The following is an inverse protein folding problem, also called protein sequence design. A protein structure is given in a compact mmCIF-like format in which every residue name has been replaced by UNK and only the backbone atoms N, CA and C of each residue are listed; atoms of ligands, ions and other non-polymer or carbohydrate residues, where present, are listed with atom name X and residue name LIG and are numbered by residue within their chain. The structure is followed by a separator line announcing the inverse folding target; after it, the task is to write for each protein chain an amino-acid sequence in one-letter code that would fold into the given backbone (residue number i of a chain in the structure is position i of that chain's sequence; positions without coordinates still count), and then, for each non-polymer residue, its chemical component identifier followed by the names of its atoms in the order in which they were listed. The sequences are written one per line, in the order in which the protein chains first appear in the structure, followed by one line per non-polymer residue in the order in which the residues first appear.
data_IF_827254428832
#
_entry.id   IF_827254428832
#
_cell.length_a   1.000
_cell.length_b   1.000
_cell.length_c   1.000
_cell.angle_alpha   90.00
_cell.angle_beta   90.00
_cell.angle_gamma   90.00
#
_symmetry.space_group_name_H-M   'P 1'
#
loop_
_entity.id
_entity.type
_entity.pdbx_description
1 polymer ?
#
# COMPACT_ATOMS: atom_id res chain seq x y z
N UNK A 1 -7.66 6.02 -17.86
CA UNK A 1 -6.54 6.63 -16.92
C UNK A 1 -5.19 6.19 -17.37
N UNK A 2 -4.41 7.03 -17.91
CA UNK A 2 -2.68 6.64 -18.19
C UNK A 2 -1.99 6.63 -17.38
N UNK A 3 -0.85 6.12 -17.08
CA UNK A 3 0.20 5.93 -15.75
C UNK A 3 0.74 7.46 -15.88
N UNK A 4 0.67 8.43 -17.08
CA UNK A 4 1.18 9.84 -16.58
C UNK A 4 0.16 10.58 -16.29
N UNK A 5 -1.71 9.95 -16.54
CA UNK A 5 -2.83 11.08 -15.82
C UNK A 5 -2.92 10.54 -14.51
N UNK A 6 -1.84 9.45 -13.91
CA UNK A 6 -2.19 9.05 -12.49
C UNK A 6 -1.42 9.30 -11.70
N UNK A 7 0.10 9.76 -12.21
CA UNK A 7 1.02 10.75 -11.63
C UNK A 7 1.15 12.07 -11.51
N UNK A 8 -0.13 12.60 -12.76
CA UNK A 8 -0.18 13.96 -12.74
C UNK A 8 -1.47 14.65 -11.19
N UNK A 9 -2.60 13.34 -11.44
CA UNK A 9 -3.45 13.24 -10.43
C UNK A 9 -3.13 13.83 -8.97
N UNK A 10 -1.71 12.52 -8.92
CA UNK A 10 -1.19 12.34 -7.55
C UNK A 10 -0.75 13.71 -6.85
N UNK A 11 -0.04 14.49 -7.78
CA UNK A 11 0.65 15.43 -7.52
C UNK A 11 -0.24 16.50 -7.61
N UNK A 12 -1.13 16.81 -8.40
CA UNK A 12 -2.32 18.11 -7.95
C UNK A 12 -2.95 17.56 -6.31
N UNK A 13 -3.06 16.81 -6.10
CA UNK A 13 -4.09 16.16 -5.16
C UNK A 13 -3.16 16.69 -3.92
N UNK A 14 -1.44 16.06 -3.71
CA UNK A 14 -0.62 16.41 -2.97
C UNK A 14 -0.28 17.95 -2.52
N UNK A 15 -0.27 18.92 -3.85
CA UNK A 15 -0.09 20.22 -3.46
C UNK A 15 -0.55 21.37 -2.36
N UNK A 16 -2.24 21.02 -1.60
CA UNK A 16 -2.41 21.20 -0.98
C UNK A 16 -2.67 20.44 0.27
N UNK A 17 -1.85 19.49 0.77
CA UNK A 17 -1.42 18.54 1.69
C UNK A 17 -0.07 18.22 1.86
N UNK A 18 0.51 19.01 1.43
CA UNK A 18 2.37 18.28 1.60
C UNK A 18 2.67 18.56 2.94
N UNK A 19 2.07 19.70 3.71
CA UNK A 19 2.97 19.61 4.73
C UNK A 19 2.12 18.73 6.03
N UNK A 20 1.12 18.57 5.77
CA UNK A 20 0.94 16.58 6.45
C UNK A 20 0.85 15.51 6.02
N UNK A 21 1.12 15.54 4.37
CA UNK A 21 2.12 14.14 3.98
C UNK A 21 3.24 14.39 4.46
N UNK A 22 3.93 15.25 4.94
CA UNK A 22 5.59 15.27 4.95
C UNK A 22 5.19 14.61 6.36
N UNK A 23 4.26 15.63 7.65
CA UNK A 23 4.55 15.09 9.01
C UNK A 23 4.68 13.46 9.02
N UNK A 24 3.38 12.90 8.54
CA UNK A 24 3.10 11.62 8.06
C UNK A 24 4.07 10.47 7.59
N UNK A 25 4.43 10.79 6.71
CA UNK A 25 5.82 9.97 5.64
C UNK A 25 7.04 10.04 6.70
N UNK A 26 7.13 10.97 7.49
CA UNK A 26 8.42 11.36 8.45
C UNK A 26 8.16 10.56 9.53
N UNK A 27 6.70 10.75 10.39
CA UNK A 27 6.56 9.52 11.50
C UNK A 27 7.12 8.28 11.19
N UNK A 28 5.75 7.50 10.13
CA UNK A 28 6.44 6.23 8.98
C UNK A 28 7.61 6.04 9.24
N UNK A 29 8.58 7.20 9.11
CA UNK A 29 10.32 6.53 8.64
C UNK A 29 10.92 6.60 9.89
N UNK A 30 10.59 7.11 10.84
CA UNK A 30 10.86 7.31 12.42
C UNK A 30 10.41 6.15 13.04
N UNK A 31 9.06 5.95 12.78
CA UNK A 31 9.08 4.45 13.70
C UNK A 31 9.54 3.24 13.05
N UNK A 32 9.69 3.38 11.53
CA UNK A 32 10.26 2.13 10.81
C UNK A 32 11.73 2.13 11.18
N UNK A 33 12.26 3.44 10.92
CA UNK A 33 14.15 2.98 11.22
C UNK A 33 14.41 3.19 12.77
N UNK A 34 13.36 3.45 13.54
CA UNK A 34 13.60 3.55 14.66
C UNK A 34 13.51 2.32 15.41
N UNK A 35 12.28 1.81 15.29
CA UNK A 35 12.13 0.14 15.70
C UNK A 35 13.07 -0.86 15.25
N UNK A 36 13.34 -0.82 13.97
CA UNK A 36 14.42 -1.26 13.28
C UNK A 36 16.04 -1.68 13.66
N UNK A 37 16.69 -0.14 14.47
CA UNK A 37 17.76 -0.15 14.81
C UNK A 37 17.33 -0.70 16.40
N UNK A 38 16.39 -0.33 17.27
CA UNK A 38 16.05 -0.84 18.93
C UNK A 38 16.07 -2.76 18.58
N UNK A 39 15.76 -2.87 17.57
CA UNK A 39 15.77 -4.13 17.86
C UNK A 39 17.19 -5.12 17.05
N UNK A 40 17.86 -4.20 16.75
CA UNK A 40 19.21 -4.84 15.87
C UNK A 40 20.35 -5.44 17.51
N UNK A 41 19.51 -4.77 18.62
CA UNK A 41 20.32 -5.12 19.79
C UNK A 41 19.45 -6.33 20.89
N UNK A 42 18.94 -6.74 20.12
CA UNK A 42 18.24 -8.28 20.79
C UNK A 42 18.22 -9.59 19.89
N UNK A 43 18.89 -10.35 20.17
CA UNK A 43 19.15 -11.71 19.26
C UNK A 43 17.77 -12.65 19.63
N UNK A 44 17.33 -13.15 18.87
CA UNK A 44 16.33 -14.00 17.93
C UNK A 44 14.85 -13.84 18.50
N UNK A 45 13.56 -13.72 17.94
CA UNK A 45 12.53 -14.33 17.62
C UNK A 45 11.48 -12.98 18.99
N UNK A 46 12.02 -12.41 19.35
CA UNK A 46 11.29 -11.22 20.03
C UNK A 46 10.41 -10.03 19.27
N UNK A 47 11.79 -9.78 18.30
CA UNK A 47 11.37 -8.76 17.52
C UNK A 47 10.55 -8.73 16.54
N UNK A 48 10.14 -10.27 15.82
CA UNK A 48 9.80 -10.47 14.45
C UNK A 48 8.15 -10.16 15.33
N UNK A 49 7.47 -10.35 16.30
CA UNK A 49 6.14 -10.25 17.00
C UNK A 49 5.94 -8.73 17.32
N UNK A 50 6.71 -8.02 17.53
CA UNK A 50 6.57 -6.92 17.88
C UNK A 50 6.24 -6.00 16.65
N UNK A 51 6.83 -6.66 15.76
CA UNK A 51 7.48 -5.26 14.39
C UNK A 51 6.05 -5.56 13.97
N UNK A 52 5.50 -6.58 13.46
CA UNK A 52 3.77 -6.82 13.01
C UNK A 52 2.93 -6.09 13.69
N UNK A 53 2.73 -6.57 15.15
CA UNK A 53 1.79 -5.85 15.99
C UNK A 53 1.72 -4.57 15.96
N UNK A 54 3.27 -3.42 15.86
CA UNK A 54 3.11 -2.26 15.58
C UNK A 54 3.21 -1.37 14.40
N UNK A 55 4.22 -2.08 13.39
CA UNK A 55 3.82 -1.94 12.38
C UNK A 55 3.11 -2.43 11.27
N UNK A 56 1.74 -3.11 11.28
CA UNK A 56 1.09 -4.00 10.52
C UNK A 56 -0.41 -2.64 10.43
N UNK A 57 -0.69 -2.20 11.61
CA UNK A 57 -1.99 -1.33 12.30
C UNK A 57 -1.58 0.33 11.25
N UNK A 58 -0.46 0.58 11.70
CA UNK A 58 0.09 1.77 10.80
C UNK A 58 0.25 1.72 9.76
N UNK A 59 0.87 0.82 8.63
CA UNK A 59 0.69 0.18 7.40
C UNK A 59 -0.78 0.55 7.08
N UNK A 60 -1.64 -0.03 7.53
CA UNK A 60 -3.48 -0.06 7.55
C UNK A 60 -3.47 1.40 7.57
N UNK A 61 -3.37 2.39 8.22
CA UNK A 61 -3.17 3.81 8.63
C UNK A 61 -3.43 4.61 7.75
N UNK A 62 -1.74 4.54 7.31
CA UNK A 62 -0.94 4.66 6.21
C UNK A 62 -2.08 4.63 4.81
N UNK A 63 -2.00 3.45 4.17
CA UNK A 63 -3.05 3.28 3.10
C UNK A 63 -4.01 4.04 3.33
N UNK A 64 -4.63 3.65 4.24
CA UNK A 64 -6.05 4.80 4.63
C UNK A 64 -5.97 6.34 4.25
N UNK A 65 -4.95 6.73 4.83
CA UNK A 65 -4.62 8.54 4.59
C UNK A 65 -3.70 8.65 3.24
N UNK A 66 -3.59 7.33 2.23
CA UNK A 66 -3.17 7.96 0.81
C UNK A 66 -4.52 7.91 0.21
N UNK A 67 -5.47 6.79 0.39
CA UNK A 67 -6.90 6.54 -0.73
C UNK A 67 -8.02 7.30 0.27
N UNK A 68 -7.77 8.72 1.23
CA UNK A 68 -8.26 9.74 1.44
C UNK A 68 -7.52 10.77 0.09
N UNK A 69 -6.24 11.08 0.38
CA UNK A 69 -6.30 11.75 -0.70
C UNK A 69 -6.12 11.49 -2.24
N UNK A 70 -6.50 10.37 -2.75
CA UNK A 70 -6.74 9.80 -3.59
C UNK A 70 -8.10 10.47 -3.98
N UNK A 71 -8.95 9.99 -2.81
CA UNK A 71 -10.57 10.42 -3.03
C UNK A 71 -10.67 12.04 -2.62
N UNK A 72 -9.79 12.90 -2.28
CA UNK A 72 -9.83 14.39 -2.44
C UNK A 72 -10.29 14.01 -0.92
N UNK A 73 -10.66 13.67 0.44
CA UNK A 73 -11.25 14.18 1.21
C UNK A 73 -10.14 14.85 2.11
N UNK A 74 -10.24 15.21 3.25
CA UNK A 74 -9.23 15.70 4.27
C UNK A 74 -8.60 14.60 4.78
N UNK A 75 -7.62 15.16 5.23
CA UNK A 75 -6.57 14.18 5.56
C UNK A 75 -6.12 14.56 6.81
N UNK A 76 -6.19 14.25 8.17
CA UNK A 76 -5.99 14.20 9.42
C UNK A 76 -4.77 13.41 10.08
N UNK A 77 -3.85 13.92 11.18
CA UNK A 77 -2.46 12.87 11.70
C UNK A 77 -3.19 11.59 12.46
N UNK A 78 -4.48 12.10 12.73
CA UNK A 78 -5.04 10.99 13.10
C UNK A 78 -5.59 9.64 12.40
N UNK A 79 -6.00 10.03 11.37
CA UNK A 79 -6.14 9.01 10.22
C UNK A 79 -5.74 7.75 9.99
N UNK A 80 -3.59 8.51 10.70
CA UNK A 80 -3.22 7.17 10.30
C UNK A 80 -3.28 6.49 11.43
N UNK A 81 -3.32 6.59 12.81
CA UNK A 81 -3.88 5.52 13.96
C UNK A 81 -5.46 4.96 13.65
N UNK A 82 -5.85 5.20 12.65
CA UNK A 82 -7.12 4.36 12.22
C UNK A 82 -7.41 3.26 12.56
N UNK A 83 -5.87 2.57 11.99
CA UNK A 83 -5.50 1.36 11.35
C UNK A 83 -5.54 0.36 12.94
N UNK A 84 -5.59 1.01 13.93
CA UNK A 84 -5.11 0.58 15.36
C UNK A 84 -6.90 0.08 15.71
N UNK A 85 -7.85 0.56 15.06
CA UNK A 85 -8.95 0.11 15.09
C UNK A 85 -9.52 -1.58 14.81
N UNK A 86 -8.49 -1.98 13.73
CA UNK A 86 -8.98 -3.29 13.31
C UNK A 86 -7.29 -3.97 13.35
N UNK A 87 -6.98 -3.87 14.48
CA UNK A 87 -5.75 -4.60 14.70
C UNK A 87 -5.37 -6.05 14.58
N UNK A 88 -6.46 -7.15 14.70
CA UNK A 88 -6.57 -8.42 14.10
C UNK A 88 -6.77 -8.29 12.71
N UNK A 89 -7.54 -7.60 12.09
CA UNK A 89 -7.27 -7.63 10.63
C UNK A 89 -6.00 -7.33 10.08
N UNK A 90 -5.67 -6.73 10.53
CA UNK A 90 -4.24 -6.21 9.93
C UNK A 90 -2.81 -6.91 10.45
N UNK A 91 -2.99 -7.68 11.36
CA UNK A 91 -2.49 -8.61 11.23
C UNK A 91 -2.20 -9.72 10.70
N UNK A 92 -3.25 -10.29 10.67
CA UNK A 92 -3.65 -11.17 9.91
C UNK A 92 -3.62 -11.32 8.26
N UNK A 93 -3.74 -9.80 7.88
CA UNK A 93 -3.52 -9.55 6.89
C UNK A 93 -1.96 -9.63 6.14
N UNK A 94 -1.35 -8.86 6.97
CA UNK A 94 0.42 -9.03 7.05
C UNK A 94 0.81 -10.26 7.16
N UNK A 95 0.13 -11.46 7.67
CA UNK A 95 0.78 -12.63 8.06
C UNK A 95 0.57 -13.71 6.81
N UNK A 96 -0.68 -13.43 6.38
CA UNK A 96 -1.15 -13.82 5.21
C UNK A 96 -0.23 -13.64 3.94
N UNK A 97 -0.67 -12.23 3.57
CA UNK A 97 0.03 -11.42 2.49
C UNK A 97 2.00 -11.95 2.90
N UNK A 98 2.26 -12.01 3.74
CA UNK A 98 3.91 -12.31 4.31
C UNK A 98 4.02 -13.93 3.81
N UNK A 99 3.44 -14.52 4.11
CA UNK A 99 3.35 -16.30 4.33
C UNK A 99 3.14 -16.64 2.72
N UNK A 100 2.36 -16.30 1.95
CA UNK A 100 2.35 -16.59 0.66
C UNK A 100 3.02 -15.98 0.13
N UNK A 101 3.61 -15.03 -0.58
CA UNK A 101 5.10 -14.04 -0.81
C UNK A 101 5.88 -14.77 -0.61
N UNK A 102 5.94 -15.74 1.00
CA UNK A 102 7.24 -16.24 1.14
C UNK A 102 7.46 -17.24 0.29
N UNK A 103 6.03 -18.06 0.80
CA UNK A 103 6.37 -19.78 -0.31
C UNK A 103 6.58 -19.31 -1.72
N UNK A 104 5.93 -18.74 -2.24
CA UNK A 104 5.66 -18.26 -3.54
C UNK A 104 7.46 -18.12 -4.11
N UNK A 105 8.07 -16.98 -3.03
CA UNK A 105 9.94 -16.70 -3.64
C UNK A 105 10.80 -18.30 -3.08
N UNK A 106 9.93 -18.51 -1.92
CA UNK A 106 11.00 -19.67 -1.45
C UNK A 106 10.82 -21.14 -2.79
N UNK A 107 9.62 -21.08 -3.52
CA UNK A 107 9.88 -22.15 -4.80
C UNK A 107 9.95 -21.24 -6.06
N UNK A 108 9.88 -20.22 -6.23
CA UNK A 108 10.84 -19.31 -7.40
C UNK A 108 10.34 -18.15 -7.23
N UNK A 109 11.58 -17.11 -7.35
CA UNK A 109 11.29 -15.81 -7.16
C UNK A 109 10.79 -15.02 -8.24
N UNK A 110 10.40 -15.71 -9.43
CA UNK A 110 9.67 -14.70 -10.75
C UNK A 110 7.87 -14.77 -10.01
N UNK A 111 7.56 -16.34 -9.83
CA UNK A 111 6.29 -16.16 -9.07
C UNK A 111 5.94 -15.27 -8.18
N UNK A 112 6.78 -15.68 -7.04
CA UNK A 112 6.94 -14.55 -5.88
C UNK A 112 6.66 -12.87 -6.35
N UNK A 113 7.27 -12.85 -7.43
CA UNK A 113 6.59 -10.77 -7.38
C UNK A 113 5.10 -11.12 -8.38
N UNK A 114 5.46 -12.44 -9.15
CA UNK A 114 3.62 -11.74 -9.66
C UNK A 114 2.61 -12.05 -8.65
N UNK A 115 2.76 -13.18 -7.69
CA UNK A 115 1.69 -13.03 -6.88
C UNK A 115 1.79 -12.16 -5.63
N UNK A 116 2.82 -11.32 -5.19
CA UNK A 116 2.95 -10.06 -4.81
C UNK A 116 2.14 -8.70 -4.97
N UNK A 117 2.76 -8.47 -6.49
CA UNK A 117 1.60 -7.93 -7.50
C UNK A 117 -0.11 -7.81 -7.19
N UNK A 118 -0.20 -9.50 -7.64
CA UNK A 118 -1.62 -9.88 -7.33
C UNK A 118 -2.06 -9.32 -5.70
N UNK A 119 -1.14 -9.30 -5.07
CA UNK A 119 -1.91 -8.98 -3.47
C UNK A 119 -1.98 -7.52 -3.14
N UNK A 120 -1.09 -6.88 -4.37
CA UNK A 120 -0.76 -5.32 -3.39
C UNK A 120 -2.04 -4.55 -3.36
N UNK A 121 -3.20 -4.84 -3.84
CA UNK A 121 -4.55 -4.30 -3.82
C UNK A 121 -5.11 -4.67 -2.23
N UNK A 122 -5.23 -5.60 -1.61
CA UNK A 122 -6.00 -6.15 -0.78
C UNK A 122 -5.62 -5.45 0.59
N UNK A 123 -5.01 -4.89 0.78
CA UNK A 123 -4.88 -3.45 1.71
C UNK A 123 -5.31 -2.52 1.49
N UNK A 124 -6.10 -2.00 0.60
CA UNK A 124 -6.92 -0.79 0.10
C UNK A 124 -7.96 -1.52 0.03
N UNK A 125 -8.54 -2.65 0.00
CA UNK A 125 -9.90 -3.13 -0.04
C UNK A 125 -10.17 -3.53 1.37
N UNK A 126 -9.19 -3.25 2.21
CA UNK A 126 -9.29 -3.67 3.55
C UNK A 126 -9.51 -2.41 4.28
N UNK A 127 -8.64 -1.57 4.03
CA UNK A 127 -8.88 -0.18 4.57
C UNK A 127 -10.39 0.85 4.02
N UNK A 128 -10.87 0.15 3.09
CA UNK A 128 -12.30 0.55 2.91
C UNK A 128 -13.28 -0.44 3.16
N UNK A 129 -12.94 -1.64 3.58
CA UNK A 129 -14.69 -2.69 4.33
C UNK A 129 -13.05 -3.41 5.57
N UNK A 130 -13.12 -2.14 6.80
CA UNK A 130 -13.20 -2.64 8.19
C UNK A 130 -13.71 -3.88 8.28
N UNK A 131 -12.91 -5.22 8.91
CA UNK A 131 -13.44 -6.32 9.65
C UNK A 131 -13.85 -7.29 8.26
N UNK A 132 -13.51 -6.76 7.19
CA UNK A 132 -13.24 -8.41 6.23
C UNK A 132 -12.16 -8.89 6.70
N UNK A 133 -12.22 -10.24 6.08
CA UNK A 133 -11.53 -11.27 6.28
C UNK A 133 -10.19 -11.12 5.12
N UNK A 134 -8.96 -11.58 6.17
CA UNK A 134 -7.63 -11.49 4.64
C UNK A 134 -7.91 -12.08 4.08
N UNK A 135 -8.41 -13.09 3.88
CA UNK A 135 -8.02 -14.35 2.50
C UNK A 135 -9.42 -13.82 1.54
N UNK A 136 -10.90 -13.70 2.26
CA UNK A 136 -11.41 -12.35 1.24
C UNK A 136 -11.12 -11.41 0.61
N UNK A 137 -10.39 -10.36 0.99
CA UNK A 137 -9.69 -9.33 0.57
C UNK A 137 -8.65 -9.28 -0.37
N UNK A 138 -7.88 -10.46 0.22
CA UNK A 138 -6.54 -11.65 -1.12
C UNK A 138 -7.09 -12.39 -2.57
N UNK A 139 -8.16 -12.64 -2.01
CA UNK A 139 -9.12 -13.22 -3.21
C UNK A 139 -9.52 -11.91 -4.09
N UNK A 140 -10.23 -10.74 -3.69
CA UNK A 140 -10.98 -10.03 -4.48
C UNK A 140 -9.65 -9.15 -4.96
N UNK A 141 -8.65 -8.83 -4.17
CA UNK A 141 -7.20 -8.48 -4.99
C UNK A 141 -6.62 -8.93 -6.08
N UNK A 142 -6.97 -10.27 -6.00
CA UNK A 142 -6.25 -11.32 -7.04
C UNK A 142 -7.23 -11.07 -8.38
N UNK A 143 -8.29 -11.15 -8.13
CA UNK A 143 -9.57 -10.75 -8.99
C UNK A 143 -9.50 -9.29 -9.62
N UNK A 144 -9.58 -8.68 -8.75
CA UNK A 144 -9.22 -7.14 -9.24
C UNK A 144 -7.94 -6.42 -9.80
N UNK A 145 -6.32 -7.26 -9.98
CA UNK A 145 -5.15 -7.29 -10.62
C UNK A 145 -5.15 -8.09 -11.78
N UNK A 146 -6.20 -8.98 -12.26
CA UNK A 146 -6.34 -9.84 -13.09
C UNK A 146 -6.62 -9.16 -14.58
N UNK A 147 -5.56 -9.19 -15.59
CA UNK A 147 -5.50 -8.22 -16.52
C UNK A 147 -4.91 -6.84 -16.56
N UNK A 148 -4.64 -6.06 -15.15
CA UNK A 148 -3.76 -5.23 -14.71
C UNK A 148 -2.35 -5.42 -14.17
N UNK A 149 -2.13 -6.43 -14.05
CA UNK A 149 -0.65 -7.03 -13.36
C UNK A 149 0.49 -6.54 -14.00
N UNK A 150 0.21 -6.13 -15.05
CA UNK A 150 1.83 -5.93 -16.15
C UNK A 150 1.79 -4.04 -16.30
N UNK A 151 0.54 -3.69 -15.81
CA UNK A 151 0.25 -2.35 -15.97
C UNK A 151 0.51 -1.51 -14.15
N UNK A 152 0.46 -2.31 -13.10
CA UNK A 152 1.19 -2.22 -11.68
C UNK A 152 2.45 -2.98 -12.03
N UNK A 153 2.80 -3.07 -12.90
CA UNK A 153 4.80 -3.65 -12.85
C UNK A 153 5.58 -2.41 -13.47
N UNK A 154 4.92 -1.89 -14.30
CA UNK A 154 5.64 -1.17 -15.30
C UNK A 154 5.06 0.81 -14.35
N UNK A 155 4.20 0.46 -13.62
CA UNK A 155 3.70 1.76 -13.09
C UNK A 155 5.05 1.70 -12.03
N UNK A 156 5.32 0.36 -11.12
CA UNK A 156 6.74 0.18 -10.28
C UNK A 156 7.83 0.27 -10.67
N UNK A 157 8.08 0.10 -11.77
CA UNK A 157 9.16 0.04 -12.46
C UNK A 157 9.44 1.82 -12.79
N UNK A 158 8.64 2.45 -13.39
CA UNK A 158 8.50 3.94 -13.90
C UNK A 158 8.70 4.82 -12.18
N UNK A 159 9.06 4.21 -10.95
CA UNK A 159 9.26 4.81 -9.82
C UNK A 159 10.25 3.71 -9.33
N UNK A 160 11.09 3.23 -10.13
CA UNK A 160 12.24 2.39 -9.61
C UNK A 160 13.75 3.30 -9.52
N UNK A 161 13.70 4.68 -10.73
CA UNK A 161 14.72 5.64 -10.63
C UNK A 161 14.53 6.51 -9.08
N UNK A 162 13.09 6.93 -8.87
CA UNK A 162 13.20 7.29 -7.32
C UNK A 162 13.48 6.79 -6.00
N UNK A 163 13.63 5.40 -6.36
CA UNK A 163 13.94 4.62 -5.15
C UNK A 163 15.76 4.74 -5.12
N UNK A 164 16.42 4.67 -6.36
CA UNK A 164 18.18 4.18 -6.75
C UNK A 164 18.35 5.45 -5.95
N UNK A 165 17.48 6.99 -6.42
CA UNK A 165 18.13 8.53 -5.98
C UNK A 165 17.85 8.58 -4.61
N UNK A 166 16.72 7.86 -4.20
CA UNK A 166 16.87 8.11 -2.15
C UNK A 166 17.71 7.74 -1.95
N UNK A 167 18.07 5.44 -2.64
CA UNK A 167 19.23 5.54 -1.72
C UNK A 167 20.66 6.34 -1.92
N UNK A 168 20.88 6.83 -3.05
CA UNK A 168 22.34 8.00 -3.32
C UNK A 168 21.64 8.80 -2.22
N UNK A 169 20.61 9.62 -2.44
CA UNK A 169 20.49 10.77 -1.09
C UNK A 169 20.26 10.38 0.18
N UNK A 170 20.57 8.93 0.92
CA UNK A 170 20.60 8.68 1.96
C UNK A 170 19.11 8.68 2.45
N UNK A 171 17.85 8.97 2.19
CA UNK A 171 16.98 8.92 1.95
C UNK A 171 16.23 9.70 2.01
N UNK A 172 16.73 10.92 1.86
CA UNK A 172 16.44 12.16 1.33
C UNK A 172 15.41 12.78 0.38
N UNK A 173 15.30 12.48 -0.92
CA UNK A 173 14.78 12.59 -1.76
C UNK A 173 13.27 11.61 -1.64
N UNK A 174 13.40 10.46 -0.72
CA UNK A 174 12.26 9.63 -0.54
C UNK A 174 11.03 10.45 0.06
N UNK A 175 11.24 11.47 0.75
CA UNK A 175 10.15 11.67 1.95
C UNK A 175 9.41 13.03 1.14
N UNK A 176 9.87 13.21 -0.31
CA UNK A 176 9.16 14.14 -1.21
C UNK A 176 8.72 12.65 -2.52
N UNK A 177 9.20 11.85 -2.62
CA UNK A 177 8.67 10.89 -3.37
C UNK A 177 8.19 9.87 -3.43
N UNK A 178 7.97 9.33 -1.73
CA UNK A 178 6.72 8.58 -0.96
C UNK A 178 5.40 9.15 -1.23
N UNK A 179 5.18 10.15 -0.52
CA UNK A 179 4.17 10.28 -0.62
C UNK A 179 2.78 10.75 -2.09
N UNK A 180 4.07 10.78 -3.17
CA UNK A 180 3.55 11.21 -4.26
C UNK A 180 3.88 9.96 -5.21
N UNK A 181 3.87 8.64 -4.91
CA UNK A 181 3.65 7.28 -5.60
C UNK A 181 2.99 6.43 -4.49
N UNK A 182 2.60 6.78 -2.98
CA UNK A 182 1.46 6.13 -2.32
C UNK A 182 -0.05 6.36 -2.67
N UNK A 183 -0.12 7.82 -3.29
CA UNK A 183 -1.08 8.54 -3.99
C UNK A 183 -1.08 8.17 -5.15
N UNK A 184 -0.14 7.77 -5.79
CA UNK A 184 -0.19 7.20 -7.04
C UNK A 184 -0.63 5.97 -7.30
N UNK A 185 -0.68 4.90 -6.10
CA UNK A 185 -0.61 3.84 -6.05
C UNK A 185 -2.20 3.70 -5.72
N UNK A 186 -2.77 4.69 -4.47
CA UNK A 186 -4.02 4.64 -4.45
C UNK A 186 -4.95 4.54 -5.55
N UNK A 187 -4.82 5.70 -6.52
CA UNK A 187 -5.23 5.94 -7.66
C UNK A 187 -5.57 4.85 -8.25
N UNK A 188 -4.63 4.00 -8.77
CA UNK A 188 -4.53 3.32 -9.49
C UNK A 188 -5.17 2.17 -8.98
N UNK A 189 -5.57 1.90 -7.70
CA UNK A 189 -6.34 1.23 -7.06
C UNK A 189 -8.00 1.72 -7.09
N UNK A 190 -8.40 2.82 -7.07
CA UNK A 190 -9.47 3.42 -7.38
C UNK A 190 -9.58 3.18 -9.10
N UNK A 191 -8.88 3.09 -10.30
CA UNK A 191 -8.93 3.04 -11.20
C UNK A 191 -9.72 1.58 -11.49
N UNK A 192 -8.85 0.79 -11.14
CA UNK A 192 -8.83 -0.63 -11.85
C UNK A 192 -10.63 -1.35 -10.76
N UNK A 193 -10.98 -0.69 -9.61
CA UNK A 193 -11.96 -0.73 -8.62
C UNK A 193 -12.99 0.19 -9.45
N UNK A 194 -12.94 1.20 -9.95
CA UNK A 194 -13.79 1.54 -11.27
C UNK A 194 -14.35 1.15 -12.49
N UNK A 195 -13.37 0.31 -12.85
CA UNK A 195 -13.23 -0.36 -14.32
C UNK A 195 -14.38 -1.88 -14.04
N UNK A 196 -13.40 -2.28 -12.90
CA UNK A 196 -14.48 -3.57 -12.15
C UNK A 196 -16.09 -3.69 -12.04
N UNK A 197 -15.97 -2.12 -11.89
CA UNK A 197 -17.66 -1.85 -11.05
C UNK A 197 -18.31 -1.86 -12.64
N UNK A 198 -17.79 -1.15 -13.33
CA UNK A 198 -18.54 -0.75 -14.60
C UNK A 198 -18.97 -1.94 -15.57
N UNK A 199 -17.69 -2.67 -15.44
CA UNK A 199 -18.10 -4.41 -16.29
C UNK A 199 -19.40 -4.88 -15.48
N UNK A 200 -19.44 -4.71 -14.39
CA UNK A 200 -20.49 -5.53 -13.76
C UNK A 200 -21.73 -4.86 -13.79
N UNK A 201 -22.04 -3.61 -13.83
CA UNK A 201 -23.03 -2.78 -14.23
C UNK A 201 -23.40 -3.30 -15.51
N UNK A 202 -23.00 -3.33 -16.60
CA UNK A 202 -23.21 -3.80 -17.87
C UNK A 202 -23.39 -4.79 -17.92
N UNK A 203 -22.68 -6.11 -17.23
CA UNK A 203 -23.15 -7.38 -17.44
C UNK A 203 -24.75 -7.72 -17.07
N UNK A 204 -25.00 -6.73 -15.63
CA UNK A 204 -26.36 -6.98 -15.03
C UNK A 204 -27.09 -6.56 -15.57
N UNK A 205 -27.34 -5.14 -16.73
CA UNK A 205 -28.16 -4.88 -17.33
C UNK A 205 -28.62 -5.39 -19.28
N UNK A 206 -27.81 -6.78 -19.11
CA UNK A 206 -28.19 -7.28 -20.39
C UNK A 206 -28.35 -9.03 -19.99
N UNK A 207 -29.07 -9.22 -18.87
CA UNK A 207 -30.20 -10.41 -17.95
C UNK A 207 -30.71 -10.02 -17.85
#
# INVERSE_FOLDING_TARGET
MNRVELKENAKQQIKGKIGILFAITLIMVLVTFGGSLVLSFIPFVGSVASLIVITAPLTLGYIMVYLKVANGQNVEIGDLFKGYQDLWCAFKTQFFVGLFTGLWSLLFVIPGIIKGISYSMAYYILAENPGMGALEAINRSKAMMEGHKMDYFVLTLSFYGWFLLSYITCGIVGIWAIPYMATTYANFYNKIKNTGNEVNYVTETIQ
#
